data_IF_742633160602
#
_entry.id   IF_742633160602
#
_cell.length_a   1.000
_cell.length_b   1.000
_cell.length_c   1.000
_cell.angle_alpha   90.00
_cell.angle_beta   90.00
_cell.angle_gamma   90.00
#
_symmetry.space_group_name_H-M   'P 1'
#
loop_
_entity.id
_entity.type
_entity.pdbx_description
1 polymer ?
#
# COMPACT_ATOMS: atom_id res chain seq x y z
N UNK A 1 28.38 4.87 -15.56
CA UNK A 1 27.97 4.04 -16.70
C UNK A 1 25.93 3.63 -16.15
N UNK A 2 25.38 4.49 -16.99
CA UNK A 2 23.88 4.38 -15.88
C UNK A 2 22.71 3.26 -16.05
N UNK A 3 22.55 2.36 -15.32
CA UNK A 3 21.28 1.19 -15.30
C UNK A 3 19.84 2.23 -15.46
N UNK A 4 18.97 2.19 -16.60
CA UNK A 4 17.85 2.29 -16.34
C UNK A 4 16.91 0.90 -16.00
N UNK A 5 16.48 0.93 -15.03
CA UNK A 5 15.65 -0.41 -15.05
C UNK A 5 14.67 0.12 -14.75
N UNK A 6 13.47 -0.13 -16.21
CA UNK A 6 11.96 0.04 -15.71
C UNK A 6 11.37 -1.22 -15.31
N UNK A 7 11.00 -1.06 -13.93
CA UNK A 7 10.39 -2.43 -13.60
C UNK A 7 8.96 -2.47 -14.41
N UNK A 8 8.97 -3.22 -14.89
CA UNK A 8 7.96 -3.42 -16.16
C UNK A 8 7.15 -4.63 -14.92
N UNK A 9 5.77 -4.02 -14.41
CA UNK A 9 5.08 -4.85 -14.67
C UNK A 9 4.30 -6.01 -15.57
N UNK A 10 4.46 -7.15 -15.52
CA UNK A 10 4.11 -8.39 -16.84
C UNK A 10 2.82 -8.08 -16.75
N UNK A 11 2.38 -7.15 -18.03
CA UNK A 11 1.40 -7.34 -18.24
C UNK A 11 1.33 -7.15 -19.58
N UNK A 12 1.72 -8.21 -20.76
CA UNK A 12 1.10 -8.32 -21.77
C UNK A 12 0.42 -7.37 -22.52
N UNK A 13 1.47 -7.51 -24.13
CA UNK A 13 0.85 -6.73 -25.53
C UNK A 13 1.70 -5.86 -25.77
N UNK A 14 3.03 -6.58 -26.63
CA UNK A 14 3.85 -5.92 -27.91
C UNK A 14 3.24 -4.56 -28.34
N UNK A 15 4.05 -3.77 -28.30
CA UNK A 15 4.19 -2.58 -29.94
C UNK A 15 5.30 -1.76 -29.42
N UNK A 16 6.65 -2.18 -29.06
CA UNK A 16 7.39 -1.31 -29.09
C UNK A 16 8.13 -0.67 -30.72
N UNK A 17 7.93 0.51 -30.94
CA UNK A 17 7.97 1.58 -31.67
C UNK A 17 8.59 2.65 -31.23
N UNK A 18 9.82 2.63 -32.07
CA UNK A 18 10.90 3.67 -31.88
C UNK A 18 11.14 4.96 -31.67
N UNK A 19 11.48 6.28 -31.00
CA UNK A 19 11.21 6.88 -30.48
C UNK A 19 12.10 7.64 -31.70
N UNK A 20 11.35 8.32 -32.63
CA UNK A 20 12.15 9.78 -33.55
C UNK A 20 12.15 10.38 -32.67
N UNK A 21 13.41 11.55 -32.36
CA UNK A 21 13.60 12.77 -32.05
C UNK A 21 13.05 13.99 -32.60
N UNK A 22 11.88 14.13 -31.71
CA UNK A 22 11.00 15.65 -31.94
C UNK A 22 9.96 15.69 -32.21
N UNK A 23 9.21 16.14 -31.35
CA UNK A 23 7.95 17.05 -31.64
C UNK A 23 6.85 17.42 -30.05
N UNK A 24 6.73 18.29 -30.07
CA UNK A 24 5.36 19.11 -29.20
C UNK A 24 5.43 18.67 -28.13
N UNK A 25 4.93 19.03 -26.81
CA UNK A 25 4.50 18.87 -25.69
C UNK A 25 3.08 18.99 -26.13
N UNK A 26 2.40 18.45 -26.55
CA UNK A 26 0.59 18.03 -26.55
C UNK A 26 -0.20 17.30 -25.39
N UNK A 27 -0.83 17.66 -24.59
CA UNK A 27 -1.24 17.12 -23.38
C UNK A 27 -2.00 15.51 -24.03
N UNK A 28 -1.21 14.29 -23.96
CA UNK A 28 -1.99 13.51 -24.66
C UNK A 28 -3.00 13.17 -23.86
N UNK A 29 -4.32 13.11 -24.29
CA UNK A 29 -6.11 12.46 -24.17
C UNK A 29 -5.71 11.35 -23.36
N UNK A 30 -5.01 10.91 -22.27
CA UNK A 30 -5.00 9.96 -21.49
C UNK A 30 -6.93 9.52 -21.21
N UNK A 31 -7.39 8.42 -21.52
CA UNK A 31 -8.33 7.66 -21.88
C UNK A 31 -8.50 6.86 -20.54
N UNK A 32 -9.27 7.68 -19.08
CA UNK A 32 -9.46 6.85 -18.47
C UNK A 32 -10.89 6.46 -18.06
N UNK A 33 -11.09 4.89 -18.10
CA UNK A 33 -11.98 3.59 -18.64
C UNK A 33 -12.70 3.73 -19.63
N UNK A 34 -11.56 3.95 -20.45
CA UNK A 34 -11.86 3.96 -21.87
C UNK A 34 -12.83 5.19 -22.63
N UNK A 35 -13.29 5.94 -21.62
CA UNK A 35 -14.43 7.01 -22.13
C UNK A 35 -13.15 8.59 -22.11
N UNK A 36 -13.31 9.96 -22.57
CA UNK A 36 -13.05 10.55 -22.82
C UNK A 36 -12.99 11.36 -20.98
N UNK A 37 -11.86 11.56 -20.89
CA UNK A 37 -11.50 12.49 -19.50
C UNK A 37 -12.69 13.65 -19.38
N UNK A 38 -12.85 14.02 -20.33
CA UNK A 38 -14.34 15.48 -20.17
C UNK A 38 -15.51 14.21 -19.73
N UNK A 39 -15.97 13.61 -20.66
CA UNK A 39 -17.19 13.22 -20.50
C UNK A 39 -17.10 12.07 -18.64
N UNK A 40 -16.20 11.75 -18.73
CA UNK A 40 -16.09 11.18 -17.04
C UNK A 40 -15.93 12.25 -15.88
N UNK A 41 -15.60 13.50 -16.16
CA UNK A 41 -16.11 14.52 -15.24
C UNK A 41 -17.31 15.10 -15.32
N UNK A 42 -18.19 14.77 -16.60
CA UNK A 42 -19.42 15.18 -16.35
C UNK A 42 -20.63 14.20 -15.96
N UNK A 43 -20.29 12.80 -16.10
CA UNK A 43 -21.15 11.85 -15.61
C UNK A 43 -20.85 11.96 -13.79
N UNK A 44 -19.57 11.99 -13.35
CA UNK A 44 -19.44 12.31 -11.92
C UNK A 44 -20.38 13.28 -11.10
N UNK A 45 -20.26 14.64 -12.42
CA UNK A 45 -20.94 15.48 -11.68
C UNK A 45 -22.30 15.53 -11.15
N UNK A 46 -23.11 14.79 -12.07
CA UNK A 46 -24.10 14.27 -12.61
C UNK A 46 -24.67 13.51 -10.73
N UNK A 47 -23.73 12.69 -11.53
CA UNK A 47 -23.93 11.52 -10.13
C UNK A 47 -23.87 11.87 -8.73
N UNK A 48 -22.83 12.88 -8.08
CA UNK A 48 -22.99 13.65 -6.78
C UNK A 48 -23.83 14.62 -6.95
N UNK A 49 -24.51 15.22 -7.85
CA UNK A 49 -25.94 16.22 -7.76
C UNK A 49 -27.12 14.88 -7.19
N UNK A 50 -27.25 13.94 -8.34
CA UNK A 50 -28.07 13.22 -8.02
C UNK A 50 -28.17 12.37 -6.69
N UNK A 51 -27.25 12.10 -5.60
CA UNK A 51 -27.17 12.19 -4.10
C UNK A 51 -27.16 13.40 -3.46
N UNK A 52 -26.75 14.33 -3.84
CA UNK A 52 -27.48 15.23 -2.55
C UNK A 52 -28.79 15.15 -3.21
N UNK A 53 -29.38 15.83 -4.49
CA UNK A 53 -31.16 15.97 -4.44
C UNK A 53 -32.04 14.57 -3.50
N UNK A 54 -31.23 13.31 -3.92
CA UNK A 54 -32.21 12.43 -2.51
C UNK A 54 -31.77 12.46 -1.32
N UNK A 55 -30.75 12.98 -0.91
CA UNK A 55 -30.22 13.35 0.29
C UNK A 55 -31.18 14.20 1.10
N UNK A 56 -31.46 15.65 0.30
CA UNK A 56 -32.37 16.66 0.51
C UNK A 56 -33.63 16.46 0.37
N UNK A 57 -33.95 15.33 -0.88
CA UNK A 57 -34.78 14.72 -0.43
C UNK A 57 -36.15 13.61 0.46
N UNK A 58 -34.76 13.34 0.95
CA UNK A 58 -35.77 12.42 1.99
C UNK A 58 -35.78 13.13 3.71
N UNK A 59 -35.60 14.16 3.39
CA UNK A 59 -35.49 15.05 4.69
C UNK A 59 -37.20 16.06 4.82
N UNK A 60 -38.05 15.64 4.37
CA UNK A 60 -39.21 16.19 5.24
C UNK A 60 -40.47 14.88 5.02
N UNK A 61 -40.35 14.34 6.22
CA UNK A 61 -41.75 13.65 7.05
C UNK A 61 -41.52 12.19 6.96
N UNK A 62 -40.95 12.24 8.24
CA UNK A 62 -41.18 11.32 9.24
C UNK A 62 -40.82 11.85 11.22
N UNK A 63 -42.21 12.40 11.00
CA UNK A 63 -42.34 12.50 12.56
C UNK A 63 -42.74 11.61 13.40
N UNK A 64 -41.80 10.16 13.54
CA UNK A 64 -42.44 9.19 14.47
C UNK A 64 -42.54 9.89 16.27
N UNK A 65 -43.40 10.37 16.89
CA UNK A 65 -43.25 10.62 18.23
C UNK A 65 -42.12 9.82 19.00
N UNK A 66 -42.22 11.11 19.97
CA UNK A 66 -40.77 10.93 21.12
C UNK A 66 -41.73 10.02 22.20
N UNK A 67 -41.45 8.66 21.97
CA UNK A 67 -41.67 8.25 23.49
C UNK A 67 -40.90 7.56 24.55
N UNK A 68 -41.51 9.48 25.82
CA UNK A 68 -40.34 9.08 26.80
C UNK A 68 -40.34 7.98 27.82
N UNK A 69 -39.26 7.18 28.24
CA UNK A 69 -39.26 6.50 29.07
C UNK A 69 -37.54 6.69 30.03
N UNK A 70 -38.53 7.16 30.86
CA UNK A 70 -37.11 7.45 32.00
C UNK A 70 -36.86 5.73 33.14
N UNK A 71 -35.54 5.39 33.07
CA UNK A 71 -35.20 4.80 34.48
C UNK A 71 -33.87 5.11 34.84
N UNK A 72 -34.15 5.49 35.75
CA UNK A 72 -32.50 6.04 37.07
C UNK A 72 -32.08 4.63 37.98
N UNK A 73 -31.02 4.53 37.85
CA UNK A 73 -30.14 3.22 38.64
C UNK A 73 -29.10 3.80 38.38
N UNK A 74 -27.62 4.24 38.38
CA UNK A 74 -27.12 4.32 40.01
C UNK A 74 -27.11 3.20 40.92
N UNK A 75 -26.03 2.57 40.81
CA UNK A 75 -24.98 2.66 41.63
C UNK A 75 -23.50 1.52 41.18
N UNK A 76 -22.59 2.53 42.05
CA UNK A 76 -21.02 1.71 42.42
C UNK A 76 -20.04 1.13 41.36
N UNK A 77 -19.04 0.93 41.83
CA UNK A 77 -17.81 -0.01 41.56
C UNK A 77 -17.66 -1.27 42.40
N UNK A 78 -17.82 -2.10 41.78
CA UNK A 78 -16.45 -3.08 42.38
C UNK A 78 -15.82 -4.15 41.87
N UNK A 79 -14.63 -3.38 42.31
CA UNK A 79 -13.38 -4.02 42.17
C UNK A 79 -13.26 -5.56 43.31
N UNK A 80 -13.22 -6.58 42.58
CA UNK A 80 -12.96 -8.11 43.26
C UNK A 80 -12.06 -8.77 42.18
N UNK A 81 -10.96 -9.22 42.40
CA UNK A 81 -9.88 -10.16 42.12
C UNK A 81 -10.31 -11.40 42.15
N UNK A 82 -10.53 -12.70 41.19
CA UNK A 82 -10.59 -13.51 41.88
C UNK A 82 -9.02 -14.61 41.28
N UNK A 83 -8.76 -15.15 42.40
CA UNK A 83 -7.02 -16.00 42.09
C UNK A 83 -7.65 -17.00 41.15
N UNK A 84 -7.16 -17.71 40.12
CA UNK A 84 -7.02 -18.59 39.40
C UNK A 84 -6.84 -19.56 39.75
N UNK A 85 -7.94 -20.60 40.38
CA UNK A 85 -8.93 -22.25 40.54
C UNK A 85 -8.05 -22.94 39.55
N UNK A 86 -7.02 -23.78 39.99
CA UNK A 86 -6.49 -25.09 38.94
C UNK A 86 -7.83 -26.24 39.28
N UNK A 87 -8.61 -26.12 37.87
CA UNK A 87 -9.36 -27.42 37.73
C UNK A 87 -8.98 -28.03 36.57
N UNK A 88 -8.00 -28.79 36.82
CA UNK A 88 -8.51 -30.28 36.04
C UNK A 88 -9.04 -30.41 35.37
N UNK A 89 -8.99 -30.07 33.57
CA UNK A 89 -10.00 -30.51 32.53
C UNK A 89 -8.73 -31.17 31.47
N UNK A 90 -9.33 -32.47 31.03
CA UNK A 90 -8.80 -33.52 29.81
C UNK A 90 -7.92 -32.35 28.71
N UNK A 91 -6.99 -32.89 28.56
CA UNK A 91 -6.11 -32.19 27.53
C UNK A 91 -6.33 -32.42 26.69
N UNK A 92 -7.45 -31.18 25.49
CA UNK A 92 -7.54 -31.34 24.48
C UNK A 92 -6.02 -30.58 23.77
N UNK A 93 -5.68 -31.58 23.25
CA UNK A 93 -4.22 -31.15 21.99
C UNK A 93 -4.52 -30.01 21.34
N UNK A 94 -4.57 -28.88 21.65
CA UNK A 94 -4.54 -27.52 20.46
C UNK A 94 -2.72 -27.95 20.12
N UNK A 95 -2.75 -28.61 18.86
CA UNK A 95 -1.49 -28.66 18.04
C UNK A 95 -1.38 -27.14 17.90
N UNK A 96 -0.89 -26.20 18.70
CA UNK A 96 -1.16 -24.54 18.41
C UNK A 96 0.50 -25.01 17.04
N UNK A 97 0.50 -24.54 16.08
CA UNK A 97 0.99 -24.95 14.73
C UNK A 97 1.83 -23.51 15.21
N UNK A 98 3.49 -23.68 15.16
CA UNK A 98 4.49 -23.22 15.68
C UNK A 98 4.18 -21.82 14.52
N UNK A 99 3.79 -20.47 14.66
CA UNK A 99 3.84 -19.08 13.92
C UNK A 99 5.74 -19.27 14.02
N UNK A 100 5.92 -19.61 12.64
CA UNK A 100 6.87 -19.55 11.85
C UNK A 100 7.79 -17.62 12.63
N UNK A 101 8.73 -17.95 13.22
CA UNK A 101 9.11 -16.64 13.83
C UNK A 101 9.98 -16.47 12.30
N UNK A 102 9.80 -14.69 11.77
CA UNK A 102 10.12 -14.36 10.29
C UNK A 102 11.80 -14.52 10.67
N UNK A 103 12.14 -15.79 9.33
CA UNK A 103 13.61 -15.91 9.61
C UNK A 103 14.98 -14.40 9.09
N UNK A 104 15.21 -13.98 9.80
CA UNK A 104 16.13 -12.45 9.58
C UNK A 104 16.48 -12.80 8.46
N UNK A 105 15.80 -11.39 7.25
CA UNK A 105 16.96 -11.16 6.14
C UNK A 105 18.24 -11.09 5.98
N UNK A 106 19.10 -12.14 5.28
CA UNK A 106 20.79 -11.90 5.96
C UNK A 106 20.84 -10.54 5.31
N UNK A 107 20.97 -9.17 5.77
CA UNK A 107 21.66 -8.02 5.34
C UNK A 107 23.29 -7.64 6.05
N UNK A 108 23.96 -7.38 5.15
CA UNK A 108 25.44 -7.00 5.50
C UNK A 108 25.43 -6.12 6.55
N UNK A 109 26.30 -6.39 7.54
CA UNK A 109 26.71 -4.89 8.41
C UNK A 109 27.18 -3.62 7.83
N UNK A 110 26.73 -2.67 7.59
CA UNK A 110 27.12 -1.08 7.93
C UNK A 110 26.99 -0.66 6.24
N UNK A 111 26.18 -1.83 5.09
CA UNK A 111 25.13 -1.59 4.33
C UNK A 111 24.31 -0.39 3.98
N UNK A 112 24.65 0.06 2.98
CA UNK A 112 23.91 1.43 2.10
C UNK A 112 22.38 1.01 2.25
N UNK A 113 21.85 1.72 2.87
CA UNK A 113 19.99 1.64 2.40
C UNK A 113 19.10 3.04 1.67
N UNK A 114 18.32 2.53 0.55
CA UNK A 114 17.66 3.73 0.21
C UNK A 114 16.42 3.33 0.10
N UNK A 115 15.38 4.34 0.32
CA UNK A 115 13.90 3.86 0.97
C UNK A 115 13.04 4.67 -0.35
N UNK A 116 12.36 4.41 -1.02
CA UNK A 116 11.19 5.41 -1.38
C UNK A 116 9.70 5.15 -1.01
N UNK A 117 9.10 6.08 -0.73
CA UNK A 117 7.56 5.77 -0.67
C UNK A 117 7.50 6.15 -1.42
N UNK A 118 5.33 5.37 -1.83
CA UNK A 118 4.40 5.53 -1.96
C UNK A 118 3.13 5.95 -1.49
N UNK A 119 2.31 7.26 -1.29
CA UNK A 119 1.72 7.96 -0.63
C UNK A 119 2.05 7.87 1.12
N UNK A 120 0.95 7.33 2.00
CA UNK A 120 1.30 7.01 3.29
C UNK A 120 1.75 5.96 4.18
N UNK A 121 1.90 5.06 3.20
CA UNK A 121 1.51 3.90 3.64
C UNK A 121 2.53 2.98 2.72
N UNK A 122 2.76 3.22 1.31
CA UNK A 122 4.01 1.68 0.37
C UNK A 122 5.20 2.26 0.78
N UNK A 123 6.05 1.24 1.17
CA UNK A 123 7.36 1.65 1.18
C UNK A 123 8.20 0.49 -0.30
N UNK A 124 9.25 0.73 -0.40
CA UNK A 124 10.20 0.38 -1.22
C UNK A 124 11.63 0.58 -0.72
N UNK A 125 12.04 -0.41 0.27
CA UNK A 125 13.23 -0.87 0.92
C UNK A 125 14.36 -1.50 -0.48
N UNK A 126 15.32 -0.53 -0.74
CA UNK A 126 16.56 -1.55 -1.31
C UNK A 126 17.49 -1.11 -0.67
N UNK A 127 18.34 -2.68 -0.24
CA UNK A 127 19.98 -2.90 0.54
C UNK A 127 20.53 -3.61 -0.41
N UNK A 128 21.70 -3.88 0.33
CA UNK A 128 22.66 -5.08 -0.60
C UNK A 128 22.99 -5.99 0.48
N UNK A 129 22.08 -7.50 0.04
CA UNK A 129 22.43 -8.60 0.52
C UNK A 129 23.73 -9.01 0.63
N UNK A 130 24.06 -10.02 1.16
CA UNK A 130 25.07 -10.89 1.75
C UNK A 130 25.99 -11.35 0.86
N UNK A 131 25.58 -11.74 -0.66
CA UNK A 131 25.88 -11.87 -1.97
C UNK A 131 26.65 -10.68 -2.83
N UNK A 132 26.40 -9.54 -2.70
CA UNK A 132 26.79 -7.73 -3.15
C UNK A 132 25.71 -7.35 -3.96
N UNK A 133 24.50 -8.62 -3.63
CA UNK A 133 23.26 -7.88 -4.65
C UNK A 133 22.67 -6.76 -4.05
N UNK A 134 21.53 -6.06 -5.13
CA UNK A 134 20.76 -5.12 -4.50
C UNK A 134 19.40 -6.13 -4.34
N UNK A 135 18.63 -5.90 -3.24
CA UNK A 135 17.68 -6.41 -3.59
C UNK A 135 16.25 -5.76 -3.24
N UNK A 136 15.15 -5.56 -3.20
CA UNK A 136 14.17 -4.84 -3.34
C UNK A 136 12.74 -6.09 -2.01
N UNK A 137 12.84 -5.01 -0.71
CA UNK A 137 11.31 -5.60 -0.19
C UNK A 137 10.25 -4.14 -0.04
N UNK A 138 9.56 -5.09 -0.38
CA UNK A 138 8.31 -3.90 -0.71
C UNK A 138 7.00 -4.26 0.74
N UNK A 139 6.72 -3.14 1.39
CA UNK A 139 5.70 -3.01 2.16
C UNK A 139 4.26 -2.09 1.30
N UNK A 140 3.50 -3.31 1.69
CA UNK A 140 1.99 -2.65 0.61
C UNK A 140 1.34 -1.86 1.81
N UNK A 141 1.46 -1.39 2.95
CA UNK A 141 1.11 -0.45 3.76
C UNK A 141 0.42 -1.30 5.12
N UNK A 142 0.35 -2.38 5.04
CA UNK A 142 -0.04 -3.44 6.21
C UNK A 142 0.96 -4.35 6.28
N UNK A 143 2.04 -4.95 5.93
CA UNK A 143 3.13 -6.03 5.71
C UNK A 143 4.19 -5.93 5.10
N UNK A 144 4.89 -6.12 5.44
CA UNK A 144 6.36 -6.39 4.37
C UNK A 144 6.21 -7.57 3.38
N UNK A 145 5.89 -7.66 2.31
CA UNK A 145 5.87 -9.06 1.24
C UNK A 145 7.38 -9.65 0.81
N UNK A 146 7.59 -10.59 0.01
CA UNK A 146 8.36 -11.15 -0.04
C UNK A 146 9.85 -10.12 -0.48
N UNK A 147 11.11 -10.90 -0.18
CA UNK A 147 11.92 -10.26 -1.18
C UNK A 147 12.41 -10.52 -2.23
N UNK A 148 12.69 -9.46 -3.57
CA UNK A 148 12.51 -9.80 -4.93
C UNK A 148 13.80 -10.48 -4.82
N UNK A 149 14.09 -11.00 -6.29
CA UNK A 149 15.38 -11.39 -6.96
C UNK A 149 16.15 -10.29 -6.94
N UNK A 150 17.95 -10.29 -7.58
CA UNK A 150 18.54 -10.04 -7.19
C UNK A 150 18.20 -8.89 -8.44
N UNK A 151 18.31 -7.31 -8.25
CA UNK A 151 18.20 -6.38 -9.43
C UNK A 151 19.39 -6.13 -9.75
N UNK A 152 20.63 -5.84 -9.42
CA UNK A 152 21.59 -5.56 -9.85
C UNK A 152 23.04 -5.75 -9.16
N UNK A 153 23.83 -5.81 -9.09
CA UNK A 153 25.58 -5.88 -8.37
C UNK A 153 25.71 -4.43 -8.25
N UNK A 154 26.04 -4.28 -7.31
CA UNK A 154 26.86 -3.11 -7.26
C UNK A 154 28.71 -3.20 -6.39
N UNK A 155 29.36 -2.63 -6.92
CA UNK A 155 31.06 -2.73 -6.47
C UNK A 155 30.59 -2.67 -4.67
N UNK A 156 31.74 -3.17 -3.76
CA UNK A 156 31.46 -3.62 -2.67
C UNK A 156 31.46 -2.18 -1.34
N UNK A 157 31.74 -1.47 -1.93
CA UNK A 157 31.76 0.01 -1.01
C UNK A 157 30.74 1.08 -1.50
N UNK A 158 30.43 0.37 -2.81
CA UNK A 158 29.14 1.79 -3.38
C UNK A 158 27.86 2.27 -2.62
N UNK A 159 27.82 3.60 -2.38
CA UNK A 159 26.94 4.03 -1.70
C UNK A 159 25.43 3.36 -2.24
N UNK A 160 24.60 3.70 -1.83
CA UNK A 160 23.02 3.10 -2.52
C UNK A 160 22.04 4.89 -1.94
N UNK A 161 21.23 5.16 -3.19
CA UNK A 161 20.13 6.02 -3.22
C UNK A 161 19.15 5.90 -3.70
N UNK A 162 17.65 6.06 -3.58
CA UNK A 162 16.83 5.64 -4.87
C UNK A 162 15.73 7.18 -4.69
N UNK A 163 15.16 7.55 -5.56
CA UNK A 163 14.10 8.13 -6.13
C UNK A 163 12.95 7.73 -6.43
N UNK A 164 11.89 7.93 -6.08
CA UNK A 164 10.49 7.57 -6.48
C UNK A 164 9.73 8.67 -7.40
N UNK A 165 9.34 8.42 -8.99
CA UNK A 165 8.08 9.48 -9.36
C UNK A 165 7.17 8.61 -9.71
N UNK A 166 5.84 9.44 -9.99
CA UNK A 166 4.78 8.99 -10.94
C UNK A 166 5.00 9.57 -12.35
N UNK A 167 4.41 8.52 -13.42
CA UNK A 167 4.29 8.78 -14.64
C UNK A 167 2.96 8.88 -15.17
N UNK A 168 1.97 9.48 -14.36
CA UNK A 168 0.33 8.88 -14.58
C UNK A 168 0.11 7.86 -13.73
N UNK A 169 -0.60 7.07 -14.09
CA UNK A 169 -0.61 5.69 -13.71
C UNK A 169 0.16 4.47 -13.07
N UNK A 170 1.64 4.90 -13.57
CA UNK A 170 2.98 3.98 -13.60
C UNK A 170 4.08 4.44 -12.47
N UNK A 171 4.05 3.70 -12.01
CA UNK A 171 5.40 4.24 -10.97
C UNK A 171 6.76 3.67 -11.64
N UNK A 172 7.56 4.88 -10.78
CA UNK A 172 9.23 4.47 -11.50
C UNK A 172 9.64 4.81 -10.60
N UNK A 173 10.87 3.88 -10.48
CA UNK A 173 12.27 4.13 -9.66
C UNK A 173 13.73 4.06 -9.87
N UNK A 174 13.93 5.09 -9.67
CA UNK A 174 15.70 5.14 -10.09
C UNK A 174 16.54 4.81 -8.48
N UNK A 175 17.43 3.50 -8.85
CA UNK A 175 18.05 3.32 -7.96
C UNK A 175 19.91 4.14 -8.49
N UNK A 176 20.14 4.48 -7.67
CA UNK A 176 21.68 4.77 -7.86
C UNK A 176 22.98 4.52 -7.03
N UNK A 177 23.92 4.37 -7.63
CA UNK A 177 25.28 3.75 -6.83
C UNK A 177 26.43 4.31 -7.24
N UNK A 178 27.35 4.52 -6.55
CA UNK A 178 28.43 4.97 -6.82
C UNK A 178 29.66 4.18 -7.28
#
# INVERSE_FOLDING_TARGET
>A
MFSQQSIARSGQGDNQKQPDLGSGLGPSKRKIWGMKRKVFMIMLGIFILLIIAVAAGVGVGVAVSKAKNNNKGLSTPTDSSPSPTSSGGYATLVTVTPSSSPTPTPILKNTPLAAVNWNTSNIQLFYKHKDGGIRLQENNGSQWGEQSPQVTRPKDDSGLAAIGWSEGDVRQVRVYRE
#
